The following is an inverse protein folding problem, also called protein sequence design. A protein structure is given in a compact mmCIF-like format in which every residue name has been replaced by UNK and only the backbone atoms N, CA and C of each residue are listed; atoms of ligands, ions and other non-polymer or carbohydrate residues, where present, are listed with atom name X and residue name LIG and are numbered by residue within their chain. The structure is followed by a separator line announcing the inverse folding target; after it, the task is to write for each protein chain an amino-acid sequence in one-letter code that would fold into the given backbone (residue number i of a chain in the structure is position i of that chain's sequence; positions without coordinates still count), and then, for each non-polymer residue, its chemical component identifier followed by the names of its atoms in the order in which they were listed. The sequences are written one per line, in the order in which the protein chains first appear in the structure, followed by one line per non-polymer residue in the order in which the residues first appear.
data_IF_275229993608
#
_entry.id   IF_275229993608
#
_cell.length_a   1.000
_cell.length_b   1.000
_cell.length_c   1.000
_cell.angle_alpha   90.00
_cell.angle_beta   90.00
_cell.angle_gamma   90.00
#
_symmetry.space_group_name_H-M   'P 1'
#
loop_
_entity.id
_entity.type
_entity.pdbx_description
1 polymer ?
#
# COMPACT_ATOMS: atom_id res chain seq x y z
N UNK A 1 5.53 -4.96 -8.86
CA UNK A 1 5.77 -4.18 -7.19
C UNK A 1 6.40 -2.83 -7.16
N UNK A 2 5.49 -1.75 -7.07
CA UNK A 2 6.01 -0.74 -6.67
C UNK A 2 6.29 -0.46 -5.64
N UNK A 3 7.11 0.33 -5.22
CA UNK A 3 7.54 0.75 -3.70
C UNK A 3 5.89 0.97 -3.16
N UNK A 4 5.36 0.40 -2.39
CA UNK A 4 3.94 0.37 -1.53
C UNK A 4 3.78 -0.19 -1.00
N UNK A 5 3.40 0.51 0.63
CA UNK A 5 3.46 -0.31 1.83
C UNK A 5 2.39 -2.14 1.60
N UNK A 6 1.48 -1.70 1.00
CA UNK A 6 0.91 -3.25 0.62
C UNK A 6 1.69 -3.92 -0.02
N UNK A 7 2.96 -3.89 -0.93
CA UNK A 7 3.76 -4.79 -1.62
C UNK A 7 4.83 -4.97 -0.87
N UNK A 8 5.31 -4.10 0.15
CA UNK A 8 6.40 -3.82 0.97
C UNK A 8 6.09 -5.20 2.18
N UNK A 9 4.67 -5.44 2.26
CA UNK A 9 3.87 -6.21 3.29
C UNK A 9 3.65 -7.33 2.63
N UNK A 10 3.97 -7.58 1.50
CA UNK A 10 3.58 -8.62 0.92
C UNK A 10 5.14 -9.21 0.81
N UNK A 11 6.16 -8.57 0.26
CA UNK A 11 7.24 -8.88 0.67
C UNK A 11 8.29 -10.00 1.59
N UNK A 12 7.82 -8.52 2.69
CA UNK A 12 8.09 -9.22 4.33
C UNK A 12 6.94 -10.70 4.59
N UNK A 13 6.09 -10.76 4.27
CA UNK A 13 5.40 -12.45 4.26
C UNK A 13 5.86 -13.68 3.42
N UNK A 14 6.47 -12.74 2.33
CA UNK A 14 7.47 -13.99 1.67
C UNK A 14 9.15 -14.05 1.94
N UNK A 15 9.31 -12.77 2.14
CA UNK A 15 10.62 -13.15 3.11
C UNK A 15 10.57 -14.20 4.21
N UNK A 16 9.65 -14.12 5.29
CA UNK A 16 9.67 -14.60 6.33
C UNK A 16 9.13 -16.06 6.16
N UNK A 17 8.04 -16.07 5.32
CA UNK A 17 7.98 -17.94 4.76
C UNK A 17 9.49 -18.52 4.36
N UNK A 18 9.30 -18.27 3.86
CA UNK A 18 11.17 -18.88 3.14
C UNK A 18 12.45 -18.62 3.77
N UNK A 19 12.44 -17.72 4.49
CA UNK A 19 13.91 -17.52 5.64
C UNK A 19 13.30 -18.18 7.02
N UNK A 20 12.47 -17.71 7.57
CA UNK A 20 12.00 -18.01 8.98
C UNK A 20 11.27 -19.42 9.15
N UNK A 21 10.05 -20.04 7.89
CA UNK A 21 9.57 -20.88 8.21
C UNK A 21 10.68 -21.87 7.17
N UNK A 22 11.09 -21.96 6.12
CA UNK A 22 11.47 -23.13 5.15
C UNK A 22 11.03 -23.21 4.43
N UNK A 23 9.42 -22.71 4.08
CA UNK A 23 8.32 -23.07 3.07
C UNK A 23 9.12 -22.66 1.92
N UNK A 24 8.54 -23.28 0.48
CA UNK A 24 8.74 -23.13 -0.56
C UNK A 24 7.67 -22.34 -1.26
N UNK A 25 8.27 -21.14 -1.76
CA UNK A 25 7.69 -19.90 -1.94
C UNK A 25 7.66 -19.47 -3.42
N UNK A 26 6.75 -19.24 -3.97
CA UNK A 26 6.36 -18.30 -5.07
C UNK A 26 5.98 -16.75 -4.83
N UNK A 27 6.52 -15.86 -5.55
CA UNK A 27 6.33 -15.09 -5.77
C UNK A 27 5.23 -14.61 -7.31
N UNK A 28 4.38 -14.23 -7.24
CA UNK A 28 3.54 -14.00 -8.50
C UNK A 28 2.95 -12.76 -8.79
N UNK A 29 3.91 -11.53 -9.58
CA UNK A 29 3.35 -10.21 -9.38
C UNK A 29 2.90 -9.62 -11.31
N UNK A 30 2.60 -8.80 -11.29
CA UNK A 30 2.18 -8.24 -12.35
C UNK A 30 3.80 -7.42 -12.57
N UNK A 31 3.75 -6.74 -14.37
CA UNK A 31 4.87 -5.63 -14.26
C UNK A 31 4.45 -4.22 -13.49
N UNK A 32 5.68 -3.68 -13.17
CA UNK A 32 6.21 -2.45 -12.31
C UNK A 32 5.69 -1.64 -13.08
N UNK A 33 4.23 -0.67 -12.85
CA UNK A 33 3.87 0.78 -13.66
C UNK A 33 4.17 1.92 -12.22
N UNK A 34 5.08 2.60 -11.89
CA UNK A 34 5.04 3.91 -11.39
C UNK A 34 6.66 4.79 -10.83
N UNK A 35 6.09 5.79 -10.76
CA UNK A 35 7.01 6.86 -10.42
C UNK A 35 7.85 6.16 -9.23
N UNK A 36 7.11 5.65 -7.83
CA UNK A 36 7.45 4.86 -6.44
C UNK A 36 8.66 4.29 -6.85
N UNK A 37 9.21 4.01 -7.94
CA UNK A 37 9.64 2.77 -7.86
C UNK A 37 9.74 1.32 -7.90
N UNK A 38 10.78 -0.04 -7.78
CA UNK A 38 10.04 -1.26 -8.02
C UNK A 38 10.87 -1.69 -6.84
N UNK A 39 10.27 -2.70 -6.34
CA UNK A 39 10.83 -4.14 -5.10
C UNK A 39 10.85 -5.18 -6.34
N UNK A 40 11.43 -4.86 -7.11
CA UNK A 40 11.58 -6.64 -7.98
C UNK A 40 12.98 -6.71 -7.79
N UNK A 41 14.08 -5.90 -7.74
CA UNK A 41 15.32 -6.30 -7.50
C UNK A 41 15.41 -6.89 -6.12
N UNK A 42 14.79 -6.41 -4.96
CA UNK A 42 15.01 -6.91 -3.70
C UNK A 42 13.89 -8.46 -3.46
N UNK A 43 12.92 -8.82 -4.17
CA UNK A 43 12.32 -9.87 -4.46
C UNK A 43 13.37 -11.02 -4.80
N UNK A 44 14.11 -10.65 -6.45
CA UNK A 44 14.81 -11.48 -7.10
C UNK A 44 16.27 -11.78 -5.71
N UNK A 45 16.56 -10.80 -5.13
CA UNK A 45 17.51 -11.69 -3.84
C UNK A 45 17.11 -11.92 -2.84
N UNK A 46 15.91 -12.00 -3.30
CA UNK A 46 15.08 -12.97 -1.69
C UNK A 46 14.95 -13.94 -1.80
N UNK A 47 15.70 -15.26 -2.52
CA UNK A 47 16.11 -16.17 -2.38
C UNK A 47 15.24 -17.40 -2.54
N UNK A 48 13.61 -16.87 -2.95
CA UNK A 48 12.52 -17.54 -3.46
C UNK A 48 12.12 -17.65 -5.18
N UNK A 49 11.02 -18.45 -5.56
CA UNK A 49 11.38 -17.64 -7.04
C UNK A 49 10.03 -16.70 -7.27
N UNK A 50 10.51 -15.67 -8.06
CA UNK A 50 9.60 -14.74 -8.94
C UNK A 50 8.95 -14.90 -10.32
N UNK A 51 7.91 -15.05 -10.10
CA UNK A 51 7.23 -14.55 -11.55
C UNK A 51 6.53 -13.63 -12.19
N UNK A 52 6.72 -12.87 -13.41
CA UNK A 52 5.95 -11.60 -13.86
C UNK A 52 5.07 -12.18 -14.89
N UNK A 53 3.80 -11.94 -14.43
CA UNK A 53 3.10 -12.10 -15.35
C UNK A 53 2.33 -11.07 -16.20
N UNK A 54 2.93 -10.96 -17.01
CA UNK A 54 2.87 -9.73 -18.04
C UNK A 54 1.70 -9.14 -18.52
N UNK A 55 0.08 -9.63 -18.47
CA UNK A 55 -0.92 -9.62 -18.17
C UNK A 55 -1.55 -9.03 -16.77
N UNK A 56 -1.45 -9.63 -15.99
CA UNK A 56 -1.15 -9.02 -14.32
C UNK A 56 -1.20 -7.43 -13.83
N UNK A 57 -1.95 -6.45 -14.70
CA UNK A 57 -1.84 -5.11 -14.61
C UNK A 57 -2.98 -4.65 -14.01
N UNK A 58 -2.26 -3.63 -13.21
CA UNK A 58 -3.50 -2.35 -12.15
C UNK A 58 -4.62 -2.37 -12.72
N UNK A 59 -4.50 -1.74 -13.95
CA UNK A 59 -6.03 -1.11 -14.54
C UNK A 59 -6.99 -1.99 -15.34
N UNK A 60 -8.09 -1.97 -14.93
CA UNK A 60 -9.19 -2.58 -15.44
C UNK A 60 -8.97 -3.01 -16.71
N UNK A 61 -8.84 -4.08 -17.25
CA UNK A 61 -8.72 -4.32 -18.70
C UNK A 61 -9.26 -5.98 -18.78
N UNK A 62 -10.46 -6.10 -19.16
CA UNK A 62 -11.47 -7.36 -19.60
C UNK A 62 -10.35 -8.28 -20.40
N UNK A 63 -9.52 -8.08 -21.56
CA UNK A 63 -8.70 -8.87 -22.18
C UNK A 63 -7.63 -9.70 -21.11
N UNK A 64 -6.71 -8.17 -20.80
CA UNK A 64 -5.57 -8.68 -19.92
C UNK A 64 -6.08 -9.04 -18.50
N UNK A 65 -7.17 -9.00 -18.09
CA UNK A 65 -7.81 -10.08 -17.07
C UNK A 65 -7.83 -11.24 -17.47
N UNK A 66 -8.58 -11.59 -18.46
CA UNK A 66 -8.98 -13.16 -19.34
C UNK A 66 -7.81 -13.50 -19.07
N UNK A 67 -6.50 -12.52 -19.84
CA UNK A 67 -5.24 -13.77 -19.45
C UNK A 67 -4.36 -14.03 -18.63
N UNK A 68 -4.36 -12.45 -18.14
CA UNK A 68 -3.79 -13.04 -16.58
C UNK A 68 -4.65 -14.02 -15.72
N UNK A 69 -5.78 -14.21 -15.97
CA UNK A 69 -6.85 -15.29 -15.01
C UNK A 69 -5.85 -17.02 -15.95
N UNK A 70 -5.79 -16.71 -16.72
CA UNK A 70 -5.39 -18.15 -17.40
C UNK A 70 -3.98 -17.93 -17.26
N UNK A 71 -3.49 -17.57 -17.18
CA UNK A 71 -1.88 -17.46 -16.79
C UNK A 71 -1.09 -17.51 -15.39
N UNK A 72 -2.18 -17.23 -14.25
CA UNK A 72 -2.40 -17.24 -13.09
C UNK A 72 -2.49 -19.30 -12.71
N UNK A 73 -3.75 -19.45 -13.81
CA UNK A 73 -4.07 -21.19 -13.30
C UNK A 73 -2.58 -22.25 -14.03
N UNK A 74 -2.34 -21.45 -15.19
CA UNK A 74 -1.21 -22.69 -15.38
C UNK A 74 -0.09 -22.34 -15.18
N UNK A 75 0.32 -21.27 -13.92
CA UNK A 75 1.35 -21.36 -12.99
C UNK A 75 0.91 -22.48 -12.05
N UNK A 76 0.03 -22.04 -11.44
CA UNK A 76 -0.91 -22.89 -10.27
C UNK A 76 -0.54 -24.26 -10.57
N UNK A 77 -0.60 -24.50 -11.74
CA UNK A 77 -0.77 -25.95 -11.86
C UNK A 77 0.20 -26.50 -11.78
N UNK A 78 1.26 -26.14 -12.52
CA UNK A 78 2.75 -26.14 -12.74
C UNK A 78 3.37 -25.75 -11.72
N UNK A 79 3.79 -25.18 -10.57
CA UNK A 79 2.99 -25.18 -9.78
C UNK A 79 3.01 -25.92 -8.50
N UNK A 80 1.69 -26.26 -8.63
CA UNK A 80 1.10 -27.08 -7.56
C UNK A 80 0.87 -27.07 -5.68
N UNK A 81 0.68 -25.59 -5.94
CA UNK A 81 1.13 -24.90 -4.22
C UNK A 81 -0.22 -25.65 -3.19
N UNK A 82 0.36 -26.13 -2.22
CA UNK A 82 -0.69 -26.34 -0.70
C UNK A 82 -1.95 -25.11 -0.83
N UNK A 83 -0.96 -24.02 -0.55
CA UNK A 83 -1.59 -22.85 -0.17
C UNK A 83 -1.64 -21.51 -1.34
N UNK A 84 -2.48 -21.02 -1.91
CA UNK A 84 -2.80 -19.49 -2.91
C UNK A 84 -2.73 -18.15 -1.38
N UNK A 85 -1.63 -17.25 -1.05
CA UNK A 85 -2.11 -16.13 -0.73
C UNK A 85 -1.80 -15.17 -1.67
N UNK A 86 -3.33 -14.26 -1.69
CA UNK A 86 -3.57 -13.77 -1.80
C UNK A 86 -3.64 -12.35 -1.84
N UNK A 87 -3.00 -10.91 -2.58
CA UNK A 87 -3.13 -9.67 -1.85
C UNK A 87 -3.61 -8.60 -3.26
N UNK A 88 -3.42 -7.80 -2.63
CA UNK A 88 -4.11 -6.54 -3.52
C UNK A 88 -5.32 -6.49 -4.44
N UNK A 89 -6.39 -5.77 -4.76
CA UNK A 89 -7.59 -5.77 -5.19
C UNK A 89 -7.65 -6.32 -6.17
N UNK A 90 -7.22 -6.10 -7.36
CA UNK A 90 -7.42 -6.84 -9.00
C UNK A 90 -6.61 -8.07 -8.86
N UNK A 91 -5.79 -8.11 -8.43
CA UNK A 91 -5.05 -9.26 -8.88
C UNK A 91 -4.94 -10.20 -8.01
N UNK A 92 -5.95 -9.91 -6.18
CA UNK A 92 -6.05 -11.07 -5.50
C UNK A 92 -7.88 -11.43 -5.41
N UNK A 93 -8.44 -10.66 -6.59
CA UNK A 93 -9.86 -11.31 -6.49
C UNK A 93 -9.45 -12.44 -8.15
N UNK A 94 -8.73 -11.96 -9.06
CA UNK A 94 -8.05 -13.17 -10.26
C UNK A 94 -7.35 -14.17 -9.50
N UNK A 95 -6.23 -14.43 -8.30
CA UNK A 95 -5.57 -15.06 -7.82
C UNK A 95 -6.48 -16.21 -6.96
N UNK A 96 -7.63 -15.47 -6.72
CA UNK A 96 -8.89 -16.07 -5.92
C UNK A 96 -9.84 -17.04 -6.41
N UNK A 97 -9.80 -16.65 -8.22
CA UNK A 97 -10.63 -17.04 -8.46
C UNK A 97 -9.90 -18.42 -9.70
N UNK A 98 -8.89 -18.28 -9.60
CA UNK A 98 -7.93 -19.53 -9.82
C UNK A 98 -7.46 -20.43 -9.21
N UNK A 99 -7.45 -20.06 -7.61
CA UNK A 99 -6.90 -20.49 -7.00
C UNK A 99 -8.69 -21.80 -6.85
N UNK A 100 -9.39 -21.52 -6.74
CA UNK A 100 -10.82 -22.21 -6.67
C UNK A 100 -11.03 -22.91 -7.56
N UNK A 101 -10.98 -22.09 -8.63
CA UNK A 101 -10.49 -23.32 -10.17
C UNK A 101 -10.14 -24.19 -9.96
N UNK A 102 -9.05 -24.84 -9.48
CA UNK A 102 -7.88 -25.40 -9.34
C UNK A 102 -8.34 -26.39 -8.03
N UNK A 103 -9.30 -25.68 -6.78
CA UNK A 103 -9.85 -26.47 -5.89
C UNK A 103 -8.32 -26.14 -4.52
N UNK A 104 -7.73 -25.32 -4.89
CA UNK A 104 -6.50 -25.18 -3.66
C UNK A 104 -6.76 -24.20 -2.36
N UNK A 105 -6.56 -24.21 -1.15
CA UNK A 105 -6.72 -23.90 -0.36
C UNK A 105 -6.07 -21.94 -0.70
N UNK A 106 -7.16 -21.08 -0.06
CA UNK A 106 -6.79 -19.52 -0.19
C UNK A 106 -6.89 -18.83 0.78
N UNK A 107 -5.98 -17.93 1.01
CA UNK A 107 -5.81 -16.94 2.23
C UNK A 107 -5.69 -15.49 1.06
N UNK A 108 -6.48 -14.68 1.76
CA UNK A 108 -6.50 -13.16 1.06
C UNK A 108 -6.36 -11.86 1.97
N UNK A 109 -5.11 -11.40 1.78
CA UNK A 109 -4.68 -10.35 2.99
C UNK A 109 -4.95 -8.38 2.45
N UNK A 110 -6.15 -8.44 2.91
CA UNK A 110 -6.97 -6.90 2.91
C UNK A 110 -5.98 -5.80 3.49
N UNK A 111 -5.20 -5.05 2.12
CA UNK A 111 -4.43 -3.92 3.01
C UNK A 111 -5.22 -2.96 2.73
N UNK A 112 -6.74 -2.93 1.98
CA UNK A 112 -7.22 -1.56 1.44
C UNK A 112 -8.33 -1.98 1.13
N UNK A 113 -10.01 -1.33 1.55
CA UNK A 113 -10.51 -1.46 0.41
C UNK A 113 -10.46 -0.83 -1.17
N UNK A 114 -11.09 -1.69 -1.86
CA UNK A 114 -10.70 -1.43 -3.34
C UNK A 114 -11.89 -0.63 -3.94
N UNK A 115 -13.43 -0.27 -2.84
CA UNK A 115 -14.40 0.44 -2.83
C UNK A 115 -14.29 1.33 -1.95
N UNK A 116 -14.22 2.51 -2.11
CA UNK A 116 -14.31 3.70 -1.13
C UNK A 116 -15.12 4.54 -1.99
N UNK A 117 -15.26 6.06 -0.51
CA UNK A 117 -15.96 7.27 -0.58
C UNK A 117 -15.36 7.87 -1.89
N UNK A 118 -16.20 8.56 -2.81
CA UNK A 118 -15.56 9.54 -4.09
C UNK A 118 -15.85 8.57 -5.24
N UNK A 119 -15.62 7.04 -5.27
CA UNK A 119 -15.56 6.54 -6.90
C UNK A 119 -16.97 6.43 -7.15
N UNK A 120 -16.86 6.47 -8.52
CA UNK A 120 -18.24 6.29 -9.32
C UNK A 120 -18.93 5.00 -8.68
N UNK A 121 -20.70 5.65 -8.49
CA UNK A 121 -21.17 4.21 -8.35
C UNK A 121 -21.20 2.61 -8.98
N UNK A 122 -20.60 2.99 -9.91
CA UNK A 122 -20.33 1.59 -11.16
C UNK A 122 -19.17 0.63 -10.38
N UNK A 123 -18.14 1.85 -10.51
CA UNK A 123 -17.00 1.14 -9.51
C UNK A 123 -17.08 0.37 -8.38
N UNK A 124 -17.66 1.38 -7.63
CA UNK A 124 -18.06 1.13 -5.88
C UNK A 124 -18.53 -0.46 -6.01
N UNK A 125 -20.03 -0.12 -6.79
CA UNK A 125 -20.82 -1.94 -6.81
C UNK A 125 -19.83 -2.67 -7.33
N UNK A 126 -19.24 -2.56 -8.52
CA UNK A 126 -18.80 -3.69 -9.11
C UNK A 126 -17.67 -4.30 -8.21
N UNK A 127 -16.69 -3.76 -7.34
CA UNK A 127 -15.59 -3.78 -6.51
C UNK A 127 -16.59 -4.66 -5.22
N UNK A 128 -17.50 -4.11 -4.73
CA UNK A 128 -18.18 -5.18 -3.33
C UNK A 128 -18.79 -6.20 -4.04
N UNK A 129 -19.68 -6.21 -5.39
CA UNK A 129 -19.89 -7.45 -5.93
C UNK A 129 -18.45 -8.14 -6.00
N UNK A 130 -17.54 -8.01 -6.77
CA UNK A 130 -16.49 -9.10 -6.50
C UNK A 130 -15.73 -9.51 -5.68
N UNK A 131 -15.58 -9.00 -4.85
CA UNK A 131 -15.01 -8.96 -3.42
C UNK A 131 -16.03 -9.99 -2.50
N UNK A 132 -17.13 -9.65 -2.89
CA UNK A 132 -17.96 -10.53 -2.06
C UNK A 132 -18.18 -11.78 -2.89
N UNK A 133 -17.95 -11.88 -4.28
CA UNK A 133 -17.57 -13.56 -4.87
C UNK A 133 -16.73 -14.30 -4.55
N UNK A 134 -15.36 -13.19 -4.24
CA UNK A 134 -14.15 -14.00 -3.88
C UNK A 134 -13.84 -14.19 -2.79
N UNK A 135 -14.50 -13.54 -1.43
CA UNK A 135 -14.29 -13.94 0.02
C UNK A 135 -15.44 -14.62 0.03
N UNK A 136 -16.09 -15.06 -0.76
CA UNK A 136 -17.14 -16.87 -0.61
C UNK A 136 -15.83 -17.83 -1.16
N UNK A 137 -14.93 -17.74 -1.62
CA UNK A 137 -14.07 -18.47 -2.20
C UNK A 137 -12.65 -18.32 -1.83
N UNK A 138 -12.67 -17.98 -0.37
CA UNK A 138 -11.46 -18.18 -0.12
C UNK A 138 -11.81 -18.41 1.68
N UNK A 139 -10.43 -19.30 2.02
CA UNK A 139 -10.74 -19.68 3.50
C UNK A 139 -10.56 -19.08 4.54
N UNK A 140 -9.57 -18.00 4.38
CA UNK A 140 -10.18 -16.61 5.61
C UNK A 140 -9.44 -16.01 5.09
N UNK A 141 -9.75 -14.39 5.57
CA UNK A 141 -9.37 -12.88 5.09
C UNK A 141 -8.48 -12.66 5.80
N UNK A 142 -7.16 -12.07 6.00
CA UNK A 142 -6.57 -11.45 7.08
C UNK A 142 -6.64 -9.93 6.81
N UNK A 143 -6.80 -9.24 7.94
CA UNK A 143 -6.88 -7.69 7.38
C UNK A 143 -5.47 -7.19 8.30
N UNK A 144 -5.00 -6.38 7.88
CA UNK A 144 -3.95 -5.08 8.38
C UNK A 144 -4.08 -4.30 9.81
N UNK A 145 -5.71 -4.27 9.37
CA UNK A 145 -6.12 -3.41 10.91
C UNK A 145 -7.70 -3.77 10.82
N UNK A 146 -7.99 -4.15 12.04
CA UNK A 146 -9.29 -4.03 12.51
C UNK A 146 -10.57 -3.08 11.49
N UNK A 147 -10.21 -2.06 10.94
CA UNK A 147 -10.72 -1.02 10.93
C UNK A 147 -11.79 -1.36 9.27
N UNK A 148 -10.04 -2.28 8.37
CA UNK A 148 -10.84 -2.89 7.18
C UNK A 148 -11.66 -4.02 7.45
N UNK A 149 -11.91 -4.76 8.71
CA UNK A 149 -12.67 -6.28 8.65
C UNK A 149 -14.26 -5.10 8.75
N UNK A 150 -14.02 -4.12 9.62
CA UNK A 150 -15.20 -3.54 9.43
C UNK A 150 -15.92 -2.84 8.33
N UNK A 151 -15.24 -2.31 7.69
CA UNK A 151 -15.67 -2.02 5.99
C UNK A 151 -15.91 -3.07 5.38
N UNK A 152 -15.43 -4.47 5.52
CA UNK A 152 -15.71 -5.57 4.67
C UNK A 152 -16.74 -6.18 5.10
N UNK A 153 -17.15 -5.69 6.63
CA UNK A 153 -18.35 -6.86 7.06
C UNK A 153 -19.72 -5.49 6.79
N UNK A 154 -19.52 -4.52 6.85
CA UNK A 154 -20.61 -3.18 6.36
C UNK A 154 -21.34 -3.27 4.94
N UNK A 155 -19.83 -3.55 4.31
CA UNK A 155 -20.49 -3.91 2.64
C UNK A 155 -20.94 -5.61 2.88
N UNK A 156 -21.04 -5.74 3.76
CA UNK A 156 -21.57 -7.47 3.45
C UNK A 156 -20.84 -8.39 2.77
N UNK A 157 -19.66 -8.35 2.67
CA UNK A 157 -18.43 -8.67 2.02
C UNK A 157 -18.29 -9.96 2.66
N UNK A 158 -18.45 -9.72 4.07
CA UNK A 158 -17.55 -10.90 4.86
C UNK A 158 -18.29 -11.20 6.56
N UNK A 159 -18.16 -12.00 7.00
CA UNK A 159 -18.54 -11.93 8.43
C UNK A 159 -17.28 -11.87 9.20
N UNK A 160 -17.71 -11.19 10.50
CA UNK A 160 -16.30 -11.06 11.33
C UNK A 160 -15.27 -12.27 11.67
N UNK A 161 -16.34 -13.84 12.00
CA UNK A 161 -15.45 -14.92 12.40
C UNK A 161 -14.71 -15.70 11.08
N UNK A 162 -14.91 -14.88 9.57
CA UNK A 162 -14.19 -15.33 8.95
C UNK A 162 -12.81 -14.08 8.08
N UNK A 163 -12.49 -13.27 9.47
CA UNK A 163 -10.84 -12.44 9.23
C UNK A 163 -10.39 -12.47 10.74
N UNK A 164 -9.19 -12.72 10.87
CA UNK A 164 -8.14 -12.66 11.34
C UNK A 164 -7.07 -11.44 11.08
N UNK A 165 -6.75 -10.64 11.75
CA UNK A 165 -5.92 -9.37 12.24
C UNK A 165 -4.68 -9.61 12.10
N UNK A 166 -3.94 -9.30 11.27
CA UNK A 166 -2.39 -9.46 11.30
C UNK A 166 -1.97 -7.95 10.75
N UNK A 167 -1.58 -7.18 11.73
CA UNK A 167 -1.02 -5.58 11.73
C UNK A 167 0.53 -5.79 10.43
N UNK A 168 0.42 -5.00 9.69
CA UNK A 168 1.85 -4.91 9.15
C UNK A 168 2.98 -4.55 9.78
N UNK A 169 3.76 -5.54 9.61
CA UNK A 169 5.01 -4.99 10.29
C UNK A 169 5.94 -4.49 9.17
N UNK A 170 6.92 -3.66 10.18
CA UNK A 170 7.94 -2.74 9.55
C UNK A 170 9.36 -3.12 9.88
N UNK A 171 10.41 -2.58 9.72
CA UNK A 171 12.05 -3.05 9.69
C UNK A 171 12.26 -1.30 10.73
N UNK A 172 12.05 -2.15 12.26
CA UNK A 172 12.42 -1.10 13.22
C UNK A 172 13.83 0.01 13.63
N UNK A 173 14.93 -1.16 12.73
CA UNK A 173 16.62 -0.88 13.21
C UNK A 173 16.84 0.58 13.13
N UNK A 174 16.12 0.71 11.58
CA UNK A 174 16.25 2.14 11.40
C UNK A 174 15.94 3.61 11.85
N UNK A 175 14.94 2.82 13.02
CA UNK A 175 14.33 4.17 13.64
C UNK A 175 14.76 4.23 15.22
N UNK A 176 15.64 2.93 15.28
CA UNK A 176 16.10 2.55 16.80
C UNK A 176 17.28 3.23 16.60
N UNK A 177 18.25 2.71 15.83
CA UNK A 177 19.13 3.53 15.39
C UNK A 177 19.57 3.74 14.25
N UNK A 178 19.38 5.00 14.06
CA UNK A 178 19.24 5.73 13.22
C UNK A 178 20.49 6.21 12.36
N UNK A 179 20.40 6.01 11.00
CA UNK A 179 22.09 5.76 10.61
C UNK A 179 23.04 7.55 10.72
N UNK A 180 22.18 8.56 10.41
CA UNK A 180 22.47 9.62 10.58
C UNK A 180 21.99 10.29 12.21
N UNK A 181 23.17 10.92 12.61
CA UNK A 181 22.39 11.87 13.89
C UNK A 181 21.13 12.97 13.63
N UNK A 182 20.42 13.61 13.98
CA UNK A 182 18.80 14.25 14.06
C UNK A 182 19.49 15.60 13.74
N UNK A 183 20.39 15.90 14.09
CA UNK A 183 21.07 17.42 14.14
C UNK A 183 21.80 17.50 12.67
N UNK A 184 22.38 16.47 12.08
CA UNK A 184 22.65 16.65 10.64
C UNK A 184 21.82 16.63 9.68
N UNK A 185 20.64 15.92 9.79
CA UNK A 185 19.56 16.39 9.15
C UNK A 185 18.73 17.95 8.92
N UNK A 186 18.54 17.60 10.46
CA UNK A 186 18.00 19.42 10.49
C UNK A 186 18.75 20.80 10.02
N UNK A 187 20.24 20.60 10.27
CA UNK A 187 21.04 21.53 9.55
C UNK A 187 20.77 20.96 7.85
N UNK A 188 20.77 20.40 7.23
CA UNK A 188 20.40 20.18 5.90
C UNK A 188 19.35 20.55 5.18
N UNK A 189 18.17 20.14 6.02
CA UNK A 189 17.12 20.82 6.04
C UNK A 189 16.65 22.30 6.09
N UNK A 190 17.54 23.30 7.09
CA UNK A 190 18.00 24.27 7.01
C UNK A 190 16.82 24.47 8.38
N UNK A 191 16.91 23.64 9.64
CA UNK A 191 16.16 23.70 10.97
C UNK A 191 16.77 23.92 11.53
N UNK A 192 16.61 24.93 12.54
CA UNK A 192 17.27 25.41 13.61
C UNK A 192 17.20 24.67 14.61
N UNK A 193 18.00 24.73 15.70
CA UNK A 193 17.89 24.03 17.06
C UNK A 193 16.89 24.08 17.85
N UNK A 194 16.44 25.65 17.92
CA UNK A 194 15.01 26.13 18.38
C UNK A 194 13.70 25.69 18.05
N UNK A 195 13.65 24.95 16.55
CA UNK A 195 12.76 25.02 15.73
C UNK A 195 11.89 23.69 16.65
N UNK A 196 10.27 24.16 16.29
CA UNK A 196 9.62 22.72 16.40
C UNK A 196 9.17 22.16 14.76
N UNK A 197 9.59 20.87 14.83
CA UNK A 197 9.22 20.68 13.29
C UNK A 197 8.03 19.71 13.46
N UNK A 198 6.85 19.90 12.62
CA UNK A 198 5.49 19.15 12.45
C UNK A 198 5.52 18.55 11.61
N UNK A 199 6.18 17.35 11.35
CA UNK A 199 6.31 16.29 10.06
C UNK A 199 5.12 15.97 9.39
N UNK A 200 5.04 15.48 8.10
CA UNK A 200 3.54 15.06 7.39
C UNK A 200 4.55 13.77 6.64
N UNK A 201 4.28 12.58 6.52
CA UNK A 201 4.82 11.65 5.24
C UNK A 201 3.65 11.46 4.90
N UNK A 202 3.75 11.72 3.67
CA UNK A 202 2.98 10.53 2.42
C UNK A 202 2.81 11.28 1.53
N UNK A 203 2.65 10.29 0.50
CA UNK A 203 2.33 11.12 -0.75
C UNK A 203 1.39 12.42 -1.01
N UNK A 204 1.68 13.02 -1.63
CA UNK A 204 0.79 14.42 -1.88
C UNK A 204 -0.25 14.36 -3.00
N UNK A 205 -1.41 13.75 -2.60
CA UNK A 205 -2.15 12.62 -2.99
C UNK A 205 -3.49 13.05 -2.13
N UNK A 206 -4.81 13.16 -2.99
CA UNK A 206 -6.07 12.91 -2.21
C UNK A 206 -6.34 12.07 -0.92
N UNK A 207 -7.00 12.20 -0.19
CA UNK A 207 -7.39 11.72 0.98
C UNK A 207 -6.00 11.42 2.04
N UNK A 208 -4.69 11.97 1.57
CA UNK A 208 -4.13 12.39 3.00
C UNK A 208 -3.80 13.21 3.80
N UNK A 209 -4.91 14.27 3.93
CA UNK A 209 -4.78 15.55 4.69
C UNK A 209 -4.31 16.47 4.71
N UNK A 210 -3.26 16.66 3.84
CA UNK A 210 -2.62 18.13 3.58
C UNK A 210 -3.59 19.24 3.48
N UNK A 211 -4.39 19.05 3.03
CA UNK A 211 -5.24 20.65 2.53
C UNK A 211 -6.15 21.11 4.40
N UNK A 212 -5.91 19.63 5.19
CA UNK A 212 -6.16 20.37 6.79
C UNK A 212 -5.09 20.81 7.64
N UNK A 213 -3.77 20.29 7.27
CA UNK A 213 -2.61 20.62 7.72
C UNK A 213 -2.10 22.11 8.04
N UNK A 214 -2.44 22.44 6.06
CA UNK A 214 -1.81 23.77 5.61
C UNK A 214 -3.22 24.92 6.15
N UNK A 215 -4.03 24.34 6.05
CA UNK A 215 -5.37 25.19 6.66
C UNK A 215 -4.95 25.41 8.17
N UNK A 216 -4.60 24.49 9.07
CA UNK A 216 -4.43 25.06 10.22
C UNK A 216 -2.95 25.39 10.62
N UNK A 217 -2.27 25.34 9.51
CA UNK A 217 -1.05 26.13 9.69
C UNK A 217 -0.58 27.39 10.02
N UNK A 218 -2.04 28.58 9.70
CA UNK A 218 -1.78 29.96 10.02
C UNK A 218 -2.07 30.14 11.56
N UNK A 219 -3.24 29.47 12.02
CA UNK A 219 -3.37 29.61 13.96
C UNK A 219 -2.18 29.22 14.55
N UNK A 220 -1.58 28.13 13.80
CA UNK A 220 -0.53 27.20 14.93
C UNK A 220 0.69 28.33 14.68
N UNK A 221 1.01 28.65 13.38
CA UNK A 221 2.23 29.77 13.14
C UNK A 221 1.87 31.09 14.11
N UNK A 222 0.87 31.40 14.39
CA UNK A 222 0.46 32.67 14.74
C UNK A 222 0.42 32.57 16.24
N UNK A 223 0.46 31.33 17.06
CA UNK A 223 0.64 31.29 18.45
C UNK A 223 2.18 30.60 18.65
N UNK A 224 3.04 29.59 17.52
CA UNK A 224 4.30 29.36 17.96
C UNK A 224 4.77 29.94 16.60
N UNK A 225 5.32 31.12 16.12
CA UNK A 225 6.43 31.52 15.14
C UNK A 225 7.70 30.40 14.58
N UNK A 226 8.13 29.94 15.38
CA UNK A 226 8.82 28.75 15.65
C UNK A 226 9.50 27.39 15.14
N UNK A 227 7.09 27.54 14.72
CA UNK A 227 7.10 25.90 13.69
C UNK A 227 7.46 25.80 12.45
N UNK A 228 7.83 24.85 11.74
CA UNK A 228 8.41 24.48 10.79
C UNK A 228 7.22 23.01 10.19
N UNK A 229 6.68 22.99 9.02
CA UNK A 229 5.91 22.10 8.88
C UNK A 229 6.79 21.69 7.82
N UNK A 230 7.36 19.82 7.58
CA UNK A 230 7.91 19.39 7.07
C UNK A 230 7.13 18.51 6.26
N UNK A 231 6.66 18.51 5.39
CA UNK A 231 6.19 17.65 3.76
C UNK A 231 7.15 16.47 3.39
N UNK A 232 6.78 15.22 3.76
CA UNK A 232 7.97 14.10 3.25
C UNK A 232 7.00 13.75 2.37
N UNK A 233 7.43 13.58 1.15
CA UNK A 233 6.90 12.64 -0.19
C UNK A 233 6.42 13.71 -1.39
N UNK A 234 6.13 12.83 -2.56
CA UNK A 234 5.43 14.15 -3.66
C UNK A 234 4.80 13.61 -4.25
N UNK A 235 3.76 14.42 -5.46
CA UNK A 235 3.00 13.58 -5.91
C UNK A 235 2.09 15.16 -6.63
N UNK A 236 0.80 14.77 -7.90
CA UNK A 236 0.19 15.58 -8.53
C UNK A 236 0.19 17.35 -7.87
N UNK A 237 -0.86 16.75 -6.37
CA UNK A 237 -0.91 18.02 -5.63
C UNK A 237 0.03 19.06 -5.11
N UNK A 238 1.34 18.98 -5.64
CA UNK A 238 2.50 19.18 -5.00
C UNK A 238 2.51 20.89 -5.16
N UNK A 239 1.86 21.42 -6.63
CA UNK A 239 2.18 22.64 -7.17
C UNK A 239 0.85 23.58 -6.37
N UNK A 240 -0.40 22.98 -6.24
CA UNK A 240 -1.75 23.39 -5.63
C UNK A 240 -1.04 23.64 -4.08
N UNK A 241 -0.74 22.82 -3.44
CA UNK A 241 -0.31 23.21 -2.44
C UNK A 241 0.67 24.62 -1.74
N UNK A 242 1.93 24.20 -2.57
CA UNK A 242 3.10 25.82 -2.95
C UNK A 242 1.87 27.10 -2.94
N UNK A 243 1.28 26.78 -3.89
CA UNK A 243 0.46 27.92 -3.98
C UNK A 243 -0.49 28.35 -3.03
N UNK A 244 -1.57 27.62 -2.78
CA UNK A 244 -1.79 27.72 -0.93
C UNK A 244 -1.18 28.41 -0.05
N UNK A 245 0.10 27.62 0.25
CA UNK A 245 0.34 27.99 1.51
C UNK A 245 1.10 29.45 1.10
N UNK A 246 1.71 30.06 -0.32
CA UNK A 246 1.87 30.97 -0.38
C UNK A 246 0.69 32.05 -0.39
N UNK A 247 -0.40 31.56 -0.77
CA UNK A 247 -1.65 32.70 -0.53
C UNK A 247 -1.73 32.74 1.03
N UNK A 248 -1.64 32.20 2.16
CA UNK A 248 -1.63 32.06 3.47
C UNK A 248 -0.65 33.18 3.89
N UNK A 249 0.86 33.06 3.12
CA UNK A 249 1.75 34.02 3.81
C UNK A 249 2.22 32.82 4.59
N UNK A 250 2.48 31.94 4.43
CA UNK A 250 3.51 30.77 4.86
C UNK A 250 4.55 30.14 4.30
N UNK A 251 5.03 30.95 3.61
CA UNK A 251 5.71 29.75 2.55
C UNK A 251 7.36 29.51 3.41
N UNK A 252 7.71 30.67 4.09
CA UNK A 252 8.91 30.39 5.46
C UNK A 252 8.66 29.54 5.96
N UNK A 253 7.48 28.36 6.61
CA UNK A 253 7.47 27.77 7.67
C UNK A 253 7.23 26.28 6.71
N UNK A 254 6.80 26.07 5.88
CA UNK A 254 6.77 24.95 4.94
C UNK A 254 8.27 24.17 4.13
N UNK A 255 8.62 23.15 4.05
CA UNK A 255 9.80 22.66 3.88
C UNK A 255 9.19 21.25 2.95
N UNK A 256 9.32 21.17 1.36
CA UNK A 256 9.40 20.09 0.93
C UNK A 256 10.11 19.40 0.46
N UNK A 257 10.26 17.75 1.56
CA UNK A 257 11.64 16.91 0.82
C UNK A 257 11.83 16.43 0.07
N UNK A 258 10.12 16.26 -0.63
CA UNK A 258 10.32 15.20 -2.05
C UNK A 258 9.95 14.01 -1.26
N UNK A 259 10.32 13.23 -2.77
CA UNK A 259 10.24 11.61 -2.52
C UNK A 259 12.14 11.17 -1.88
N UNK A 260 11.60 10.56 -1.01
CA UNK A 260 12.82 10.33 -0.24
C UNK A 260 12.69 8.60 0.15
#
# INVERSE_FOLDING_TARGET
MIIGGAQQNTLYTVEDQYRDYQDEVILMTGPTDGPEGTLIPRAEQGGFDLQILPHLTRSISPLNDWRAYRELIAALREYQPDLVHTHSSKAGILGRAAAWKLRLPTVHTIHGAAFHFGQSPVNYHTYIAAEKWAARRCDRLISVCDAMTDQYVAAGITTRDRCDTVYSGMEVEPFLTPPRPPEEVRRELGIEPGQIVIGKVARLFHLKGHKYLIEAAKQVVEAQPEVRFLLIGDGILRAEFEARIAELGLSDHFIFAGLV
#
